data_IF_663052876392
#
_entry.id   IF_663052876392
#
_cell.length_a   1.000
_cell.length_b   1.000
_cell.length_c   1.000
_cell.angle_alpha   90.00
_cell.angle_beta   90.00
_cell.angle_gamma   90.00
#
_symmetry.space_group_name_H-M   'P 1'
#
loop_
_entity.id
_entity.type
_entity.pdbx_description
1 polymer ?
#
# COMPACT_ATOMS: atom_id res chain seq x y z
N UNK A 1 -42.92 -31.36 -4.25
CA UNK A 1 -41.53 -30.62 -3.63
C UNK A 1 -41.21 -29.80 -4.56
N UNK A 2 -40.23 -28.78 -4.40
CA UNK A 2 -39.48 -27.87 -5.27
C UNK A 2 -38.13 -27.82 -4.59
N UNK A 3 -37.26 -28.38 -5.61
CA UNK A 3 -35.75 -28.19 -5.13
C UNK A 3 -35.80 -26.74 -4.44
N UNK A 4 -34.54 -27.26 -3.77
CA UNK A 4 -33.99 -25.85 -2.78
C UNK A 4 -33.66 -25.04 -3.99
N UNK A 5 -33.53 -23.84 -3.71
CA UNK A 5 -33.18 -22.73 -4.63
C UNK A 5 -31.80 -22.23 -4.00
N UNK A 6 -30.93 -22.94 -4.98
CA UNK A 6 -29.29 -22.91 -4.58
C UNK A 6 -28.76 -21.48 -5.25
N UNK A 7 -29.52 -20.37 -4.01
CA UNK A 7 -28.69 -19.26 -4.18
C UNK A 7 -27.39 -18.92 -3.95
N UNK A 8 -26.45 -19.28 -5.21
CA UNK A 8 -24.97 -18.98 -5.51
C UNK A 8 -25.18 -17.78 -4.93
N UNK A 9 -24.28 -17.51 -3.65
CA UNK A 9 -23.99 -16.10 -3.58
C UNK A 9 -22.97 -15.67 -4.05
N UNK A 10 -23.12 -14.64 -4.61
CA UNK A 10 -21.98 -14.13 -5.74
C UNK A 10 -21.42 -13.24 -4.76
N UNK A 11 -20.25 -13.70 -4.87
CA UNK A 11 -19.04 -12.31 -3.96
C UNK A 11 -18.94 -11.43 -5.17
N UNK A 12 -18.85 -10.14 -4.38
CA UNK A 12 -18.12 -9.58 -4.98
C UNK A 12 -16.79 -9.58 -5.59
N UNK A 13 -15.62 -9.35 -6.31
CA UNK A 13 -14.74 -8.94 -6.90
C UNK A 13 -13.62 -8.39 -5.69
N UNK A 14 -12.64 -9.29 -5.02
CA UNK A 14 -11.34 -8.24 -4.36
C UNK A 14 -10.95 -6.86 -4.99
N UNK A 15 -11.37 -6.00 -4.37
CA UNK A 15 -11.26 -4.52 -5.23
C UNK A 15 -10.14 -3.54 -4.57
N UNK A 16 -9.12 -3.22 -5.55
CA UNK A 16 -8.43 -2.53 -5.09
C UNK A 16 -7.18 -1.58 -6.00
N UNK A 17 -7.72 -0.16 -4.80
CA UNK A 17 -7.66 1.58 -5.94
C UNK A 17 -6.06 2.11 -5.33
N UNK A 18 -5.26 2.29 -5.72
CA UNK A 18 -3.66 3.11 -5.73
C UNK A 18 -4.66 4.39 -6.21
N UNK A 19 -4.18 5.23 -5.23
CA UNK A 19 -4.82 6.70 -5.59
C UNK A 19 -3.59 7.31 -5.85
N UNK A 20 -3.11 8.76 -6.96
CA UNK A 20 -2.74 9.11 -7.77
C UNK A 20 -2.46 10.20 -6.54
N UNK A 21 -1.86 10.43 -5.31
CA UNK A 21 -1.28 10.86 -4.24
C UNK A 21 -0.05 12.09 -4.32
N UNK A 22 0.26 11.74 -5.74
CA UNK A 22 1.82 12.18 -5.77
C UNK A 22 2.83 11.53 -5.14
N UNK A 23 3.60 11.93 -4.55
CA UNK A 23 4.49 11.22 -3.08
C UNK A 23 3.37 10.33 -2.27
N UNK A 24 3.75 9.68 -1.55
CA UNK A 24 3.44 8.97 -0.53
C UNK A 24 2.15 7.88 -0.90
N UNK A 25 1.46 7.05 0.25
CA UNK A 25 0.56 6.38 -0.27
C UNK A 25 -0.86 6.06 0.26
N UNK A 26 -1.79 5.95 -0.65
CA UNK A 26 -3.30 5.74 -0.54
C UNK A 26 -4.05 4.77 -0.95
N UNK A 27 -4.30 3.70 -0.45
CA UNK A 27 -4.38 2.40 -1.33
C UNK A 27 -5.82 1.97 0.04
N UNK A 28 -7.10 1.74 -0.95
CA UNK A 28 -8.34 1.47 -0.64
C UNK A 28 -8.35 -0.36 -1.00
N UNK A 29 -8.72 -1.32 -0.30
CA UNK A 29 -8.67 -2.91 -0.50
C UNK A 29 -10.17 -3.17 0.10
N UNK A 30 -10.73 -3.55 -0.94
CA UNK A 30 -12.47 -4.08 -0.40
C UNK A 30 -12.09 -6.04 -0.68
N UNK A 31 -12.73 -6.33 -0.13
CA UNK A 31 -12.55 -7.61 0.25
C UNK A 31 -13.96 -8.18 -0.65
N UNK A 32 -14.04 -9.23 -1.32
CA UNK A 32 -15.33 -9.55 -1.68
C UNK A 32 -16.33 -9.57 -0.83
N UNK A 33 -16.38 -9.93 0.28
CA UNK A 33 -17.65 -8.84 1.68
C UNK A 33 -17.58 -7.53 1.70
N UNK A 34 -17.19 -6.89 1.09
CA UNK A 34 -17.04 -5.52 1.32
C UNK A 34 -16.84 -4.80 2.40
N UNK A 35 -15.24 -6.00 3.17
CA UNK A 35 -14.95 -5.22 4.05
C UNK A 35 -13.78 -4.46 3.74
N UNK A 36 -13.79 -3.19 4.17
CA UNK A 36 -12.67 -2.19 3.68
C UNK A 36 -11.53 -2.19 4.51
N UNK A 37 -10.14 -2.31 3.85
CA UNK A 37 -8.61 -1.63 4.77
C UNK A 37 -8.60 -0.06 3.84
N UNK A 38 -7.91 0.66 4.36
CA UNK A 38 -7.17 1.93 3.56
C UNK A 38 -6.11 1.76 4.29
N UNK A 39 -4.85 1.67 3.67
CA UNK A 39 -3.04 1.76 4.00
C UNK A 39 -3.19 3.15 3.34
N UNK A 40 -2.56 3.73 4.72
CA UNK A 40 -2.32 5.61 4.07
C UNK A 40 -3.46 6.07 3.82
N UNK A 41 -2.94 7.59 4.25
CA UNK A 41 -3.53 8.46 3.75
C UNK A 41 -3.26 9.62 3.25
N UNK A 42 -1.89 9.84 2.66
CA UNK A 42 -1.38 10.40 1.83
C UNK A 42 -3.15 11.28 1.01
N UNK A 43 -2.31 12.74 0.36
CA UNK A 43 -3.13 13.61 -0.82
C UNK A 43 -2.62 14.32 -1.82
N UNK A 44 -3.02 14.35 -2.77
CA UNK A 44 -2.52 15.10 -4.18
C UNK A 44 -2.47 16.65 -3.57
N UNK A 45 -1.34 16.97 -3.85
CA UNK A 45 -1.06 18.37 -3.27
C UNK A 45 -1.35 19.23 -4.96
N UNK A 46 -1.43 18.98 -5.42
CA UNK A 46 -1.68 19.41 -6.97
C UNK A 46 -3.22 19.71 -7.27
N UNK A 47 -3.80 18.83 -7.45
CA UNK A 47 -5.26 18.43 -7.68
C UNK A 47 -5.73 18.81 -6.00
N UNK A 48 -5.52 18.94 -4.80
CA UNK A 48 -6.29 18.93 -3.88
C UNK A 48 -7.15 17.75 -3.43
N UNK A 49 -7.28 16.36 -3.84
CA UNK A 49 -7.46 15.48 -3.90
C UNK A 49 -7.35 15.05 -2.71
N UNK A 50 -7.97 14.54 -1.78
CA UNK A 50 -8.10 14.15 -0.07
C UNK A 50 -8.71 12.43 -0.24
N UNK A 51 -8.52 11.75 0.47
CA UNK A 51 -9.26 10.46 1.15
C UNK A 51 -10.38 11.25 1.60
N UNK A 52 -9.98 11.67 2.45
CA UNK A 52 -11.40 11.71 3.44
C UNK A 52 -12.11 12.65 2.74
N UNK A 53 -12.29 12.87 1.83
CA UNK A 53 -13.39 13.81 0.86
C UNK A 53 -13.63 12.81 0.30
N UNK A 54 -12.72 12.60 -0.90
CA UNK A 54 -13.56 11.53 -2.17
C UNK A 54 -13.91 10.16 -1.76
N UNK A 55 -13.59 9.56 -0.52
CA UNK A 55 -13.87 8.47 0.14
C UNK A 55 -15.51 8.62 0.59
N UNK A 56 -15.76 10.05 1.13
CA UNK A 56 -16.58 10.23 1.29
C UNK A 56 -17.81 10.66 0.69
N UNK A 57 -17.52 10.77 -0.20
CA UNK A 57 -18.49 10.93 -1.19
C UNK A 57 -18.91 9.79 -2.35
N UNK A 58 -18.28 8.73 -1.94
CA UNK A 58 -18.48 7.15 -2.31
C UNK A 58 -19.41 6.51 -1.15
N UNK A 59 -19.67 7.06 0.22
CA UNK A 59 -20.75 6.86 1.54
C UNK A 59 -19.80 6.35 2.51
N UNK A 60 -18.28 6.57 2.59
CA UNK A 60 -17.33 5.79 3.59
C UNK A 60 -17.86 6.84 4.80
N UNK A 61 -17.84 6.40 5.84
CA UNK A 61 -17.79 7.56 7.29
C UNK A 61 -19.48 7.17 7.53
N UNK A 62 -20.55 7.25 6.30
CA UNK A 62 -22.05 6.98 6.69
C UNK A 62 -22.77 6.44 6.18
N UNK A 63 -22.64 5.98 5.30
CA UNK A 63 -23.64 4.56 4.57
C UNK A 63 -22.58 3.33 4.17
N UNK A 64 -21.53 3.90 4.11
CA UNK A 64 -20.18 2.26 4.13
C UNK A 64 -19.23 2.34 5.24
N UNK A 65 -18.72 1.38 5.73
CA UNK A 65 -18.01 1.02 7.10
C UNK A 65 -16.60 1.51 6.39
N UNK A 66 -15.63 2.14 6.73
CA UNK A 66 -13.72 2.06 7.11
C UNK A 66 -13.54 0.89 8.12
N UNK A 67 -13.28 -0.60 7.79
CA UNK A 67 -13.17 -1.43 8.64
C UNK A 67 -11.70 -1.07 9.69
N UNK A 68 -10.89 -0.83 8.58
CA UNK A 68 -9.06 -0.24 8.28
C UNK A 68 -8.71 -0.07 8.30
N UNK A 69 -7.82 0.54 8.92
CA UNK A 69 -7.33 2.19 8.52
C UNK A 69 -5.40 1.26 8.89
N UNK A 70 -4.62 0.94 8.16
CA UNK A 70 -3.04 0.75 8.13
C UNK A 70 -2.54 2.00 7.51
N UNK A 71 -1.63 2.28 9.09
CA UNK A 71 -0.58 3.45 8.52
C UNK A 71 0.54 2.94 8.49
N UNK A 72 1.58 2.95 7.91
CA UNK A 72 2.53 2.12 7.36
C UNK A 72 3.75 2.84 8.02
N UNK A 73 3.90 4.58 8.49
CA UNK A 73 5.02 4.81 9.33
C UNK A 73 4.08 6.10 8.90
N UNK A 74 5.22 7.22 10.46
CA UNK A 74 4.31 8.65 10.31
C UNK A 74 5.21 9.61 9.79
N UNK A 75 5.33 9.56 8.25
CA UNK A 75 5.97 10.59 7.30
C UNK A 75 4.65 11.51 6.97
N UNK A 76 5.41 12.37 7.01
CA UNK A 76 3.74 13.21 6.30
C UNK A 76 3.07 12.72 5.06
N UNK A 77 3.57 12.39 4.17
CA UNK A 77 3.16 12.21 2.44
C UNK A 77 2.42 10.88 2.98
N UNK A 78 2.46 10.22 4.31
CA UNK A 78 1.64 8.60 4.17
C UNK A 78 0.70 9.24 5.14
N UNK A 79 0.76 10.51 5.68
CA UNK A 79 -0.44 11.01 7.03
C UNK A 79 -0.97 11.71 6.84
N UNK A 80 -1.27 12.65 5.64
CA UNK A 80 -1.00 14.54 5.33
C UNK A 80 -2.91 14.41 5.73
N UNK A 81 -3.49 13.56 5.19
CA UNK A 81 -4.94 13.66 5.63
C UNK A 81 -5.40 13.02 6.76
N UNK A 82 -4.35 12.08 7.62
CA UNK A 82 -5.29 11.75 8.87
C UNK A 82 -6.22 11.84 9.62
N UNK A 83 -6.01 13.63 10.44
CA UNK A 83 -7.23 14.12 11.03
C UNK A 83 -8.53 14.07 10.35
N UNK A 84 -8.36 14.28 8.65
CA UNK A 84 -10.00 14.27 8.43
C UNK A 84 -10.16 13.07 8.30
N UNK A 85 -9.78 11.93 7.88
CA UNK A 85 -9.73 10.38 7.61
C UNK A 85 -10.46 10.22 8.82
N UNK A 86 -9.77 10.52 10.46
CA UNK A 86 -9.86 9.87 11.62
C UNK A 86 -11.74 10.14 12.06
N UNK A 87 -11.69 11.87 12.05
CA UNK A 87 -13.22 12.52 11.24
C UNK A 87 -14.03 12.20 10.92
N UNK A 88 -13.96 12.25 9.48
CA UNK A 88 -15.04 12.11 8.85
C UNK A 88 -15.63 10.75 8.14
N UNK A 89 -14.42 9.58 7.95
CA UNK A 89 -14.82 8.33 7.94
C UNK A 89 -14.54 6.92 8.93
N UNK A 90 -13.74 7.73 10.19
CA UNK A 90 -14.15 6.92 11.43
C UNK A 90 -13.88 5.52 11.39
N UNK A 91 -12.65 5.15 11.03
CA UNK A 91 -12.59 3.61 10.92
C UNK A 91 -12.58 3.31 12.52
N UNK A 92 -13.06 1.75 12.21
CA UNK A 92 -13.49 0.68 13.29
C UNK A 92 -12.27 0.54 13.64
N UNK A 93 -10.50 0.19 13.06
CA UNK A 93 -9.60 -0.39 13.80
C UNK A 93 -8.20 0.76 13.11
N UNK A 94 -7.42 1.42 13.73
CA UNK A 94 -6.45 2.13 13.04
C UNK A 94 -5.29 0.91 13.79
N UNK A 95 -4.60 0.70 12.96
CA UNK A 95 -3.14 -0.51 12.50
C UNK A 95 -2.09 0.38 12.26
N UNK A 96 -0.99 0.44 13.21
CA UNK A 96 -0.01 1.01 13.21
C UNK A 96 0.97 0.53 13.97
N UNK A 97 2.91 1.05 13.94
CA UNK A 97 3.49 0.36 14.46
C UNK A 97 3.13 0.66 15.59
N UNK A 98 3.60 -0.19 16.45
CA UNK A 98 2.91 -0.81 18.17
C UNK A 98 3.65 0.11 19.52
N UNK A 99 5.10 -0.13 18.73
CA UNK A 99 6.29 0.70 19.80
C UNK A 99 6.46 2.33 19.30
N UNK A 100 6.11 2.82 17.88
CA UNK A 100 6.61 3.80 18.29
C UNK A 100 5.44 5.12 18.38
N UNK A 101 6.23 5.80 20.07
CA UNK A 101 5.37 6.09 20.67
C UNK A 101 6.56 7.70 20.77
N UNK A 102 5.56 8.92 21.62
CA UNK A 102 6.07 10.11 21.55
C UNK A 102 6.90 10.38 21.37
N UNK A 103 8.21 9.78 22.63
CA UNK A 103 9.39 9.64 23.01
C UNK A 103 10.13 9.61 21.47
N UNK A 104 9.82 8.53 21.08
CA UNK A 104 10.78 7.88 20.13
C UNK A 104 10.37 8.62 18.75
N UNK A 105 9.37 8.91 18.43
CA UNK A 105 9.23 10.24 17.31
C UNK A 105 9.67 10.76 17.71
N UNK A 106 9.57 11.56 18.61
CA UNK A 106 10.03 12.70 18.95
C UNK A 106 11.84 13.25 18.83
N UNK A 107 12.44 11.72 19.25
CA UNK A 107 14.15 11.78 19.27
C UNK A 107 14.41 11.49 17.21
N UNK A 108 13.35 10.80 16.49
CA UNK A 108 13.52 10.91 15.42
C UNK A 108 13.58 11.90 14.33
N UNK A 109 12.36 13.02 14.99
CA UNK A 109 12.16 13.80 13.94
C UNK A 109 11.66 15.45 15.26
N UNK A 110 12.34 16.70 14.91
CA UNK A 110 12.52 17.68 15.51
C UNK A 110 11.36 18.50 16.12
N UNK A 111 10.32 18.25 14.76
CA UNK A 111 9.09 18.93 15.08
C UNK A 111 7.68 18.17 14.91
N UNK A 112 7.05 17.84 15.15
CA UNK A 112 5.85 17.09 14.77
C UNK A 112 4.56 17.95 14.24
N UNK A 113 4.60 17.21 12.73
CA UNK A 113 2.77 18.17 12.31
C UNK A 113 1.92 17.85 13.01
N UNK A 114 0.79 18.40 12.36
CA UNK A 114 -1.20 17.93 12.90
C UNK A 114 -1.38 16.26 12.79
N UNK A 115 -0.53 16.07 11.54
CA UNK A 115 -1.19 14.55 11.17
C UNK A 115 -0.26 13.73 12.10
N UNK A 116 1.06 13.61 12.48
CA UNK A 116 1.89 13.37 13.33
C UNK A 116 1.38 13.18 14.44
N UNK A 117 0.94 13.95 15.15
CA UNK A 117 0.10 14.21 16.24
C UNK A 117 -1.14 13.30 16.45
N UNK A 118 -1.61 13.35 15.61
CA UNK A 118 -3.05 12.26 15.20
C UNK A 118 -2.71 11.28 15.02
N UNK A 119 -1.74 10.74 14.16
CA UNK A 119 -1.24 9.25 14.74
C UNK A 119 -0.79 9.07 15.97
N UNK A 120 -0.01 9.85 17.16
CA UNK A 120 0.37 9.73 18.11
C UNK A 120 -0.48 9.30 19.15
N UNK A 121 -1.50 9.91 19.11
CA UNK A 121 -3.14 9.67 19.56
C UNK A 121 -3.87 8.62 19.17
N UNK A 122 -3.84 8.32 18.11
CA UNK A 122 -4.33 6.81 17.49
C UNK A 122 -3.86 6.05 18.22
N UNK A 123 -2.04 5.88 18.45
CA UNK A 123 -1.33 4.76 19.29
C UNK A 123 -1.86 4.24 20.99
N UNK A 124 -2.68 5.66 21.71
CA UNK A 124 -2.73 5.06 22.68
C UNK A 124 -4.17 3.90 22.71
N UNK A 125 -5.04 3.88 21.79
CA UNK A 125 -6.09 2.75 21.71
C UNK A 125 -5.74 1.63 21.21
N UNK A 126 -4.55 1.26 20.43
CA UNK A 126 -3.85 0.22 20.33
C UNK A 126 -2.90 -0.68 20.39
N UNK A 127 -3.07 -0.32 22.07
CA UNK A 127 -1.65 -0.52 23.33
C UNK A 127 -1.76 -1.76 23.45
N UNK A 128 -2.60 -2.75 23.50
CA UNK A 128 -2.54 -4.15 23.53
C UNK A 128 -1.75 -4.56 22.23
N UNK A 129 -0.45 -4.73 22.11
CA UNK A 129 -0.02 -5.04 20.83
C UNK A 129 1.11 -6.41 21.31
N UNK A 130 1.48 -6.89 20.85
CA UNK A 130 1.62 -8.59 19.84
C UNK A 130 2.84 -8.13 19.36
N UNK A 131 3.11 -9.68 19.02
CA UNK A 131 4.51 -9.54 18.79
C UNK A 131 4.94 -9.29 17.22
N UNK A 132 6.43 -9.37 16.97
CA UNK A 132 6.82 -8.60 15.95
C UNK A 132 6.26 -9.27 14.73
N UNK A 133 5.16 -9.89 14.67
CA UNK A 133 4.02 -10.17 13.79
C UNK A 133 3.47 -10.47 13.99
N UNK A 134 1.86 -9.85 13.50
CA UNK A 134 0.67 -9.85 14.03
C UNK A 134 -0.39 -10.53 12.54
N UNK A 135 -1.16 -11.78 12.71
CA UNK A 135 -1.93 -12.38 11.90
C UNK A 135 -3.58 -11.77 12.00
N UNK A 136 -4.03 -11.38 11.17
CA UNK A 136 -5.79 -11.31 11.89
C UNK A 136 -6.14 -11.58 10.90
N UNK A 137 -7.72 -12.49 10.82
CA UNK A 137 -8.66 -12.99 9.99
C UNK A 137 -9.61 -12.07 9.98
N UNK A 138 -9.90 -11.19 8.49
CA UNK A 138 -11.17 -10.89 7.98
C UNK A 138 -12.07 -11.56 8.08
N UNK A 139 -13.11 -11.30 7.67
CA UNK A 139 -14.51 -12.31 7.27
C UNK A 139 -14.00 -13.16 5.88
N UNK A 140 -13.44 -12.47 4.75
CA UNK A 140 -12.12 -13.29 3.57
C UNK A 140 -11.29 -13.05 4.06
N UNK A 141 -10.85 -12.08 4.26
CA UNK A 141 -9.45 -11.45 3.77
C UNK A 141 -8.71 -11.67 5.25
N UNK A 142 -7.51 -11.90 4.92
CA UNK A 142 -6.40 -12.01 6.22
C UNK A 142 -4.95 -10.79 5.94
N UNK A 143 -5.10 -10.62 6.94
CA UNK A 143 -3.66 -9.32 7.24
C UNK A 143 -2.78 -9.62 7.85
N UNK A 144 -1.58 -9.94 7.53
CA UNK A 144 -0.34 -9.96 8.04
C UNK A 144 0.50 -9.13 8.11
N UNK A 145 1.22 -8.38 8.97
CA UNK A 145 1.83 -7.50 9.46
C UNK A 145 3.03 -7.57 10.24
N UNK A 146 4.50 -7.42 9.40
CA UNK A 146 5.93 -6.98 10.39
C UNK A 146 6.44 -5.73 10.13
N UNK A 147 7.05 -5.88 11.77
CA UNK A 147 7.80 -4.04 11.85
C UNK A 147 9.06 -4.99 12.51
N UNK A 148 9.38 -4.15 12.57
CA UNK A 148 11.43 -3.92 13.51
C UNK A 148 11.25 -3.53 14.83
N UNK A 149 11.73 -4.12 15.86
CA UNK A 149 11.93 -3.04 17.05
C UNK A 149 12.17 -1.51 16.75
N UNK A 150 11.71 -0.91 17.53
CA UNK A 150 12.47 0.55 17.38
C UNK A 150 14.04 0.34 18.18
N UNK A 151 14.69 1.18 17.93
CA UNK A 151 16.27 1.02 18.13
C UNK A 151 16.60 0.24 17.58
N UNK A 152 16.16 -0.78 16.74
CA UNK A 152 16.80 -1.56 16.05
C UNK A 152 17.17 -1.25 14.07
N UNK A 153 17.10 -0.03 14.36
CA UNK A 153 17.31 0.45 12.73
C UNK A 153 17.14 2.22 13.60
N UNK A 154 17.68 2.87 12.50
CA UNK A 154 18.26 4.32 12.83
C UNK A 154 17.39 5.36 11.78
N UNK A 155 16.52 4.39 10.80
CA UNK A 155 15.77 5.26 9.82
C UNK A 155 14.25 5.30 9.91
N UNK A 156 12.94 5.87 10.31
CA UNK A 156 12.19 5.64 10.84
C UNK A 156 11.25 4.77 9.60
N UNK A 157 11.88 5.05 8.54
CA UNK A 157 11.18 4.71 7.01
C UNK A 157 11.39 2.81 7.24
N UNK A 158 12.54 2.31 7.87
CA UNK A 158 12.58 1.20 8.06
C UNK A 158 11.72 0.31 9.49
N UNK A 159 11.50 1.36 10.31
CA UNK A 159 10.47 0.53 11.10
C UNK A 159 9.21 0.82 10.31
N UNK A 160 8.89 0.96 8.91
CA UNK A 160 7.28 1.01 8.37
C UNK A 160 6.79 -0.22 8.58
N UNK A 161 5.58 -0.54 8.82
CA UNK A 161 4.91 -1.55 9.06
C UNK A 161 4.34 -2.32 7.81
N UNK A 162 4.76 -3.28 7.34
CA UNK A 162 4.85 -4.27 6.13
C UNK A 162 3.54 -4.63 6.28
N UNK A 163 2.58 -4.39 5.30
CA UNK A 163 1.25 -5.39 5.51
C UNK A 163 1.02 -6.51 4.27
N UNK A 164 0.85 -7.55 4.55
CA UNK A 164 0.22 -8.42 3.31
C UNK A 164 -1.25 -8.59 3.55
N UNK A 165 -2.06 -8.17 2.47
CA UNK A 165 -3.74 -8.48 2.55
C UNK A 165 -3.72 -9.71 1.43
N UNK A 166 -4.35 -10.87 1.75
CA UNK A 166 -4.46 -12.26 0.84
C UNK A 166 -5.84 -12.35 1.18
N UNK A 167 -6.78 -12.78 0.17
CA UNK A 167 -7.92 -13.19 -0.17
C UNK A 167 -7.71 -14.14 -1.63
N UNK A 168 -8.02 -15.70 -1.46
CA UNK A 168 -8.47 -16.50 -2.46
C UNK A 168 -7.51 -16.71 -3.47
N UNK A 169 -6.33 -16.87 -2.26
CA UNK A 169 -4.78 -16.83 -3.73
C UNK A 169 -4.26 -15.72 -4.21
N UNK A 170 -4.82 -14.55 -3.68
CA UNK A 170 -4.05 -13.24 -4.03
C UNK A 170 -3.82 -12.35 -3.02
N UNK A 171 -2.49 -11.64 -3.20
CA UNK A 171 -1.79 -11.32 -1.90
C UNK A 171 -1.51 -10.18 -2.13
N UNK A 172 -1.71 -8.69 -1.89
CA UNK A 172 -1.19 -7.73 -1.54
C UNK A 172 -0.03 -7.56 -0.45
N UNK A 173 1.56 -6.84 -0.85
CA UNK A 173 2.02 -6.36 -0.32
C UNK A 173 2.45 -4.89 -0.22
N UNK A 174 2.28 -4.52 1.07
CA UNK A 174 2.13 -2.70 1.36
C UNK A 174 3.32 -2.46 2.41
N UNK A 175 4.71 -2.38 1.51
CA UNK A 175 5.65 -2.37 2.71
C UNK A 175 6.16 -0.72 3.15
N UNK A 176 5.00 0.20 2.66
CA UNK A 176 5.42 1.70 2.73
C UNK A 176 6.75 1.99 2.60
N UNK A 177 7.63 2.48 3.18
CA UNK A 177 8.58 3.10 2.56
C UNK A 177 10.21 2.42 2.96
N UNK A 178 9.76 1.45 3.50
CA UNK A 178 10.96 0.30 3.75
C UNK A 178 12.03 0.48 2.94
N UNK A 179 13.28 0.37 3.94
CA UNK A 179 14.37 1.12 3.40
C UNK A 179 15.92 -0.53 3.07
N UNK A 180 16.38 -0.10 2.43
CA UNK A 180 17.19 -1.33 1.99
C UNK A 180 17.82 -2.08 3.63
N UNK A 181 17.72 -1.30 4.87
CA UNK A 181 18.21 -2.11 5.83
C UNK A 181 17.20 -2.95 6.77
N UNK A 182 15.31 -2.18 6.62
CA UNK A 182 14.54 -2.72 6.98
C UNK A 182 14.68 -4.11 6.27
N UNK A 183 14.26 -4.27 4.77
CA UNK A 183 14.47 -4.91 4.12
C UNK A 183 15.69 -6.59 4.79
N UNK A 184 16.59 -6.18 4.62
CA UNK A 184 17.67 -7.52 5.00
C UNK A 184 17.17 -7.71 6.61
N UNK A 185 16.65 -6.86 7.39
CA UNK A 185 16.14 -7.34 8.80
C UNK A 185 15.33 -8.23 8.46
N UNK A 186 14.13 -7.99 7.86
CA UNK A 186 12.89 -8.71 7.25
C UNK A 186 13.21 -10.29 6.87
N UNK A 187 13.77 -10.10 6.28
CA UNK A 187 14.53 -11.58 5.11
C UNK A 187 14.98 -12.31 5.66
N UNK A 188 15.66 -12.12 7.59
CA UNK A 188 15.69 -13.39 8.33
C UNK A 188 14.31 -13.98 8.77
N UNK A 189 13.28 -13.41 8.88
CA UNK A 189 11.97 -14.09 9.10
C UNK A 189 11.32 -15.02 8.30
N UNK A 190 11.50 -16.73 8.65
CA UNK A 190 10.86 -17.41 7.31
C UNK A 190 9.64 -17.52 7.11
N UNK A 191 8.52 -16.94 7.87
CA UNK A 191 7.26 -16.23 7.44
C UNK A 191 7.66 -15.07 6.85
N UNK A 192 8.37 -14.03 6.89
CA UNK A 192 7.73 -12.92 5.90
C UNK A 192 8.57 -13.41 4.43
N UNK A 193 9.58 -14.12 4.72
CA UNK A 193 9.96 -15.10 2.95
C UNK A 193 8.84 -15.59 2.59
N UNK A 194 7.86 -16.43 3.34
CA UNK A 194 6.82 -17.09 3.16
C UNK A 194 5.67 -15.72 1.87
N UNK A 195 5.59 -14.72 3.04
CA UNK A 195 4.72 -13.99 2.44
C UNK A 195 5.09 -13.47 1.13
N UNK A 196 6.32 -12.84 1.44
CA UNK A 196 7.07 -12.42 -0.22
C UNK A 196 6.47 -13.54 -1.34
N UNK A 197 6.80 -14.77 -0.84
CA UNK A 197 6.59 -15.85 -2.30
C UNK A 197 5.17 -16.19 -2.80
N UNK A 198 3.83 -15.46 -1.54
CA UNK A 198 2.40 -15.46 -1.92
C UNK A 198 2.26 -14.04 -2.63
N UNK A 199 3.43 -13.46 -3.09
CA UNK A 199 2.65 -12.03 -3.39
C UNK A 199 2.56 -11.85 -4.62
N UNK A 200 1.31 -11.31 -5.17
CA UNK A 200 0.64 -11.11 -6.26
C UNK A 200 1.05 -9.84 -7.09
N UNK A 201 0.55 -8.66 -6.22
CA UNK A 201 1.12 -7.30 -6.50
C UNK A 201 2.01 -6.55 -5.46
N UNK A 202 2.97 -5.88 -5.83
CA UNK A 202 3.71 -5.63 -4.87
C UNK A 202 3.28 -3.91 -4.98
N UNK A 203 3.25 -3.06 -3.98
CA UNK A 203 3.28 -1.57 -3.90
C UNK A 203 4.92 -1.60 -3.79
N UNK A 204 5.77 -0.65 -4.21
CA UNK A 204 7.22 -0.36 -4.48
C UNK A 204 7.53 0.72 -2.90
N UNK A 205 7.97 -0.47 -2.40
CA UNK A 205 8.83 -0.06 -0.99
C UNK A 205 9.36 1.58 -1.54
N UNK A 206 8.66 3.06 -0.63
CA UNK A 206 9.47 3.97 -1.01
C UNK A 206 9.53 5.03 -2.26
N UNK A 207 8.56 4.92 -2.71
CA UNK A 207 8.03 5.44 -3.94
C UNK A 207 9.03 4.32 -5.14
N UNK A 208 9.49 3.85 -5.17
CA UNK A 208 10.54 3.23 -5.94
C UNK A 208 12.21 3.66 -6.04
N UNK A 209 12.33 4.62 -4.94
CA UNK A 209 13.85 4.94 -4.65
C UNK A 209 14.51 3.95 -4.56
N UNK A 210 15.96 4.18 -5.03
CA UNK A 210 16.96 3.51 -5.05
C UNK A 210 17.45 2.84 -3.80
N UNK A 211 17.58 3.57 -3.15
CA UNK A 211 17.67 3.75 -1.41
C UNK A 211 16.81 2.73 -0.92
N UNK A 212 15.56 2.37 -1.00
CA UNK A 212 14.52 0.85 -0.50
C UNK A 212 14.40 0.05 -1.69
N UNK A 213 15.51 0.17 -2.96
CA UNK A 213 15.61 -1.57 -3.65
C UNK A 213 16.32 -2.27 -3.49
N UNK A 214 16.20 -3.73 -2.83
CA UNK A 214 17.23 -4.62 -2.57
C UNK A 214 17.08 -5.80 -3.64
N UNK A 215 17.73 -6.17 -4.32
CA UNK A 215 17.89 -7.66 -5.28
C UNK A 215 17.49 -8.23 -4.76
N UNK A 216 18.21 -9.00 -3.25
CA UNK A 216 17.76 -10.20 -2.65
C UNK A 216 16.37 -10.40 -1.96
N UNK A 217 15.39 -9.51 -2.57
CA UNK A 217 13.88 -9.61 -1.73
C UNK A 217 13.52 -10.51 -3.13
N UNK A 218 14.02 -10.34 -4.21
CA UNK A 218 13.45 -10.90 -5.12
C UNK A 218 13.74 -12.68 -5.77
N UNK A 219 14.64 -13.12 -4.34
CA UNK A 219 14.91 -14.53 -4.33
C UNK A 219 13.73 -14.93 -4.26
N UNK A 220 13.02 -14.31 -3.40
CA UNK A 220 11.22 -14.95 -2.70
C UNK A 220 10.22 -13.95 -3.36
N UNK A 221 10.78 -13.22 -3.71
CA UNK A 221 9.45 -12.00 -4.42
C UNK A 221 8.96 -12.29 -6.33
N UNK A 222 8.66 -12.44 -6.83
CA UNK A 222 8.44 -12.56 -8.52
C UNK A 222 6.21 -12.26 -8.74
N UNK A 223 6.45 -11.09 -8.08
CA UNK A 223 4.87 -10.16 -8.56
C UNK A 223 4.37 -10.11 -9.78
N UNK A 224 3.07 -10.88 -9.72
CA UNK A 224 2.73 -10.32 -10.75
C UNK A 224 2.63 -8.64 -11.60
N UNK A 225 2.09 -7.78 -10.66
CA UNK A 225 2.70 -6.55 -11.12
C UNK A 225 3.09 -5.77 -9.72
N UNK A 226 3.94 -4.72 -9.86
CA UNK A 226 4.05 -4.04 -9.54
C UNK A 226 3.84 -2.71 -9.90
N UNK A 227 3.32 -1.78 -8.47
CA UNK A 227 2.49 -0.51 -8.27
C UNK A 227 3.61 0.95 -7.76
N UNK A 228 4.08 1.83 -8.44
CA UNK A 228 4.63 2.38 -7.81
C UNK A 228 4.08 3.92 -7.58
N UNK A 229 3.98 4.20 -6.32
CA UNK A 229 3.08 5.33 -5.73
C UNK A 229 4.37 6.52 -6.15
N UNK A 230 4.13 7.70 -7.44
CA UNK A 230 4.79 8.60 -7.45
C UNK A 230 4.78 10.13 -8.31
N UNK A 231 5.57 10.79 -7.83
CA UNK A 231 5.01 12.24 -8.24
C UNK A 231 6.45 12.59 -9.79
N UNK A 232 6.00 13.55 -10.24
CA UNK A 232 6.99 13.75 -10.97
C UNK A 232 8.53 14.60 -10.86
N UNK A 233 9.52 14.41 -10.93
CA UNK A 233 10.64 15.04 -9.75
C UNK A 233 10.91 16.03 -10.21
N UNK A 234 11.35 17.13 -9.92
CA UNK A 234 12.05 18.15 -9.94
C UNK A 234 13.33 17.52 -10.03
N UNK A 235 14.47 18.26 -10.97
CA UNK A 235 15.88 17.49 -11.19
C UNK A 235 16.65 17.57 -10.00
N UNK A 236 16.96 16.13 -9.47
CA UNK A 236 17.71 15.95 -8.74
C UNK A 236 18.11 14.88 -7.89
N UNK A 237 16.53 14.59 -7.84
CA UNK A 237 16.65 13.13 -7.09
C UNK A 237 16.57 12.14 -8.05
N UNK A 238 16.90 10.49 -6.92
CA UNK A 238 17.50 9.31 -7.82
C UNK A 238 15.84 8.60 -7.55
N UNK A 239 14.95 9.04 -8.39
CA UNK A 239 13.52 7.74 -8.83
C UNK A 239 14.40 6.70 -9.76
N UNK A 240 14.25 5.55 -8.70
CA UNK A 240 14.64 4.00 -9.46
C UNK A 240 13.55 3.96 -11.25
N UNK A 241 14.70 3.82 -12.19
CA UNK A 241 14.25 3.70 -13.14
C UNK A 241 12.79 2.43 -13.04
N UNK A 242 12.19 2.31 -13.88
CA UNK A 242 10.88 0.87 -13.71
C UNK A 242 11.64 -0.26 -13.79
N UNK A 243 13.29 -0.46 -14.48
CA UNK A 243 13.94 -1.40 -15.01
C UNK A 243 13.83 -2.45 -13.90
N UNK A 244 14.84 -1.94 -12.82
CA UNK A 244 15.24 -3.32 -11.58
C UNK A 244 13.47 -3.70 -11.69
N UNK A 245 12.19 -3.05 -10.98
CA UNK A 245 11.17 -3.64 -10.70
C UNK A 245 10.74 -4.33 -12.00
N UNK A 246 11.00 -3.80 -13.41
CA UNK A 246 10.02 -4.57 -14.55
C UNK A 246 10.90 -5.74 -14.61
N UNK A 247 11.84 -6.15 -14.20
CA UNK A 247 12.65 -7.77 -14.49
C UNK A 247 12.08 -8.65 -13.28
N UNK A 248 11.67 -8.25 -12.73
CA UNK A 248 11.33 -9.12 -11.56
C UNK A 248 9.31 -9.47 -11.59
N UNK A 249 9.21 -8.88 -12.46
CA UNK A 249 7.53 -9.14 -12.26
C UNK A 249 7.43 -9.61 -14.09
N UNK A 250 6.10 -10.38 -13.53
CA UNK A 250 5.79 -11.54 -14.75
C UNK A 250 4.69 -10.44 -15.78
N UNK A 251 4.03 -9.11 -15.20
CA UNK A 251 2.85 -8.60 -15.70
C UNK A 251 1.48 -9.04 -15.82
N UNK A 252 0.91 -8.15 -16.81
CA UNK A 252 -0.93 -8.07 -16.73
C UNK A 252 -1.17 -7.45 -18.08
N UNK A 253 -2.12 -8.34 -18.79
CA UNK A 253 -2.73 -7.57 -19.86
C UNK A 253 -3.65 -6.41 -19.30
N UNK A 254 -3.71 -4.98 -19.84
CA UNK A 254 -4.79 -4.17 -19.76
C UNK A 254 -5.77 -4.03 -20.66
N UNK A 255 -6.67 -3.95 -20.33
CA UNK A 255 -7.97 -3.48 -21.53
C UNK A 255 -8.08 -3.28 -22.58
N UNK A 256 -6.90 -2.25 -22.75
CA UNK A 256 -6.25 -1.78 -24.12
C UNK A 256 -5.75 -2.70 -25.00
N UNK A 257 -5.31 -3.89 -24.48
CA UNK A 257 -4.29 -4.89 -24.92
C UNK A 257 -2.87 -5.06 -24.62
N UNK A 258 -2.44 -3.78 -23.87
CA UNK A 258 -0.92 -3.35 -23.39
C UNK A 258 -0.86 -4.56 -22.64
N UNK A 259 0.45 -4.60 -23.01
CA UNK A 259 1.19 -5.60 -21.26
C UNK A 259 1.97 -4.79 -20.87
N UNK A 260 2.03 -4.75 -19.06
CA UNK A 260 2.66 -4.13 -18.10
C UNK A 260 2.98 -5.08 -17.42
N UNK A 261 4.28 -4.49 -16.69
CA UNK A 261 4.98 -5.38 -15.30
C UNK A 261 4.66 -4.20 -14.44
N UNK A 262 4.60 -2.77 -14.59
CA UNK A 262 4.98 -2.18 -13.97
C UNK A 262 4.39 -0.89 -14.17
N UNK A 263 3.04 -0.20 -13.38
CA UNK A 263 2.33 0.81 -13.64
C UNK A 263 2.70 1.95 -11.98
N UNK A 264 2.34 3.10 -12.73
CA UNK A 264 3.22 4.06 -12.26
C UNK A 264 1.72 5.19 -11.46
N UNK A 265 1.58 6.02 -10.69
CA UNK A 265 0.39 6.74 -10.29
C UNK A 265 0.41 8.06 -11.11
N UNK A 266 2.37 8.86 -11.06
CA UNK A 266 2.62 9.58 -12.04
C UNK A 266 1.74 9.48 -13.44
N UNK A 267 2.24 8.14 -14.40
CA UNK A 267 1.91 8.22 -15.44
C UNK A 267 0.39 7.48 -15.62
N UNK A 268 0.03 6.28 -15.22
CA UNK A 268 -1.39 6.00 -15.12
C UNK A 268 -2.56 6.28 -14.58
N UNK A 269 -2.05 7.67 -13.36
CA UNK A 269 -3.22 8.20 -13.11
C UNK A 269 -3.49 6.98 -11.75
N UNK A 270 -5.13 7.21 -10.89
CA UNK A 270 -5.58 5.96 -10.06
C UNK A 270 -5.55 4.69 -10.82
N UNK A 271 -4.81 3.94 -10.03
CA UNK A 271 -4.98 2.08 -10.60
C UNK A 271 -5.78 1.45 -10.04
N UNK A 272 -6.71 0.95 -10.58
CA UNK A 272 -7.60 0.09 -9.94
C UNK A 272 -7.12 -1.88 -10.15
N UNK A 273 -7.35 -2.48 -9.63
CA UNK A 273 -7.34 -3.63 -10.02
C UNK A 273 -8.79 -4.43 -9.41
N UNK A 274 -9.41 -5.56 -10.16
CA UNK A 274 -10.64 -5.87 -9.47
C UNK A 274 -9.82 -7.91 -9.89
N UNK A 275 -10.00 -8.26 -8.79
CA UNK A 275 -9.29 -9.98 -8.58
C UNK A 275 -10.49 -10.84 -8.12
N UNK A 276 -10.99 -11.74 -9.37
CA UNK A 276 -12.11 -13.21 -8.97
C UNK A 276 -11.63 -14.07 -9.81
N UNK A 277 -11.68 -15.16 -8.94
CA UNK A 277 -11.28 -16.45 -9.19
C UNK A 277 -9.82 -16.74 -9.71
N UNK A 278 -8.75 -15.98 -9.92
CA UNK A 278 -7.47 -15.58 -10.46
C UNK A 278 -7.64 -15.00 -11.50
N UNK A 279 -8.44 -14.20 -11.51
CA UNK A 279 -8.44 -13.65 -12.97
C UNK A 279 -8.54 -11.77 -12.62
N UNK A 280 -7.36 -11.16 -13.48
CA UNK A 280 -7.02 -9.76 -13.19
C UNK A 280 -8.05 -8.84 -13.82
N UNK A 281 -8.65 -7.77 -14.01
CA UNK A 281 -9.15 -6.25 -14.56
C UNK A 281 -8.08 -5.32 -14.01
N UNK A 282 -7.38 -5.07 -14.61
CA UNK A 282 -6.44 -3.55 -13.99
C UNK A 282 -7.21 -2.49 -15.12
N UNK A 283 -7.70 -1.43 -14.36
CA UNK A 283 -8.29 -0.13 -15.33
C UNK A 283 -7.25 1.28 -14.71
N UNK A 284 -6.87 2.27 -15.58
CA UNK A 284 -6.09 3.24 -15.34
C UNK A 284 -6.97 4.32 -15.74
N UNK A 285 -6.73 5.61 -14.82
CA UNK A 285 -7.48 6.76 -15.31
C UNK A 285 -6.58 7.46 -16.44
N UNK A 286 -5.57 7.36 -16.89
CA UNK A 286 -4.97 7.57 -17.82
C UNK A 286 -4.46 7.01 -18.52
N UNK A 287 -5.09 7.10 -19.82
CA UNK A 287 -4.77 6.24 -21.00
C UNK A 287 -3.43 6.84 -21.79
N UNK A 288 -3.15 8.21 -21.81
CA UNK A 288 -2.08 8.31 -22.55
C UNK A 288 -0.40 8.33 -22.21
N UNK A 289 -0.20 7.16 -21.88
CA UNK A 289 1.41 6.83 -21.45
C UNK A 289 1.67 6.39 -23.40
N UNK A 290 1.93 7.54 -23.33
CA UNK A 290 3.45 7.26 -24.76
C UNK A 290 4.86 6.59 -23.99
N UNK A 291 5.33 5.82 -24.30
CA UNK A 291 6.37 5.34 -23.70
C UNK A 291 7.62 5.96 -24.14
N UNK A 292 8.35 6.71 -23.32
CA UNK A 292 9.59 7.69 -23.50
C UNK A 292 10.35 7.30 -24.69
N UNK A 293 10.36 7.83 -25.65
CA UNK A 293 11.03 6.85 -27.10
C UNK A 293 12.37 7.09 -26.60
N UNK A 294 13.30 5.79 -26.84
CA UNK A 294 14.40 5.59 -26.68
C UNK A 294 15.22 6.62 -27.03
N UNK A 295 16.00 7.16 -25.75
CA UNK A 295 17.14 7.98 -26.69
C UNK A 295 18.20 7.33 -27.78
N UNK A 296 18.09 7.95 -28.56
CA UNK A 296 19.15 7.61 -30.17
C UNK A 296 20.26 7.47 -29.48
N UNK A 297 21.13 6.58 -29.30
CA UNK A 297 22.54 6.42 -28.99
C UNK A 297 23.25 8.12 -29.59
N UNK A 298 23.62 9.12 -28.90
CA UNK A 298 24.55 9.69 -29.64
C UNK A 298 25.32 9.47 -30.50
N UNK A 299 25.88 9.87 -32.25
CA UNK A 299 26.85 9.27 -33.04
C UNK A 299 27.93 10.29 -32.38
#
# INVERSE_FOLDING_TARGET
MRPPCDRRIIYEPMDIRIFDVEHGDCILILSSQNEAVLVDCGYNTTTGWKPSEGLAKQGFGSRRRLHHLIITHPDQDHLADLPNVLEKLRPVHVWQHPQLQLHNLAELKATLSKAQAAYLRTSKTTAELQPLEASRQFRTMQLRQFYLPVGSVRDVNDLSVVSFLSEDGFTVCCPGDLGSVGWRKHLKNPAFQYMLRETNLLIAPHHGRASAYRPEVYEYLSPKLVVISDKEQSKGRTVLKRAPYRDHAYGVKLPDGSFRKVLTTRGDGRIRLKVRDGKWEVTTTRTDYSPAKPKEPAV
#
